data_IF_804803802511
#
_entry.id   IF_804803802511
#
_cell.length_a   1.000
_cell.length_b   1.000
_cell.length_c   1.000
_cell.angle_alpha   90.00
_cell.angle_beta   90.00
_cell.angle_gamma   90.00
#
_symmetry.space_group_name_H-M   'P 1'
#
loop_
_entity.id
_entity.type
_entity.pdbx_description
1 polymer ?
#
# COMPACT_ATOMS: atom_id res chain seq x y z
N UNK A 1 2.98 -3.75 3.96
CA UNK A 1 2.90 -3.67 2.63
C UNK A 1 3.33 -2.30 1.91
N UNK A 2 4.47 -2.30 1.20
CA UNK A 2 4.68 -1.16 0.60
C UNK A 2 3.53 -0.82 -0.44
N UNK A 3 3.20 0.73 -0.44
CA UNK A 3 2.61 1.01 -1.19
C UNK A 3 2.99 2.37 -1.52
N UNK A 4 3.29 2.87 -3.26
CA UNK A 4 4.13 3.51 -3.64
C UNK A 4 2.58 4.66 -4.93
N UNK A 5 2.89 5.57 -5.03
CA UNK A 5 2.49 6.78 -5.81
C UNK A 5 1.75 6.16 -7.30
N UNK A 6 3.08 5.33 -8.08
CA UNK A 6 2.35 5.37 -9.01
C UNK A 6 1.29 3.93 -8.88
N UNK A 7 -0.35 3.87 -9.95
CA UNK A 7 -1.22 3.39 -9.42
C UNK A 7 -1.17 1.47 -9.97
N UNK A 8 -0.06 1.61 -11.22
CA UNK A 8 -0.41 0.31 -11.88
C UNK A 8 1.58 -0.22 -11.15
N UNK A 9 2.19 0.38 -10.28
CA UNK A 9 3.75 0.13 -9.85
C UNK A 9 3.30 -1.75 -9.36
N UNK A 10 4.26 -2.41 -9.86
CA UNK A 10 5.16 -3.02 -9.00
C UNK A 10 6.37 -3.78 -9.38
N UNK A 11 7.15 -2.64 -8.14
CA UNK A 11 8.93 -2.65 -8.22
C UNK A 11 9.31 -3.43 -7.36
N UNK A 12 10.79 -4.78 -7.34
CA UNK A 12 11.16 -5.10 -6.83
C UNK A 12 11.90 -4.39 -6.00
N UNK A 13 12.26 -4.52 -4.15
CA UNK A 13 13.04 -4.28 -3.52
C UNK A 13 14.30 -5.17 -3.30
N UNK A 14 15.57 -4.70 -4.05
CA UNK A 14 16.80 -5.62 -4.27
C UNK A 14 17.06 -5.89 -2.56
N UNK A 15 17.12 -5.13 -1.66
CA UNK A 15 17.36 -5.45 -0.70
C UNK A 15 16.26 -6.59 -0.06
N UNK A 16 15.34 -6.64 -0.45
CA UNK A 16 14.15 -7.60 0.38
C UNK A 16 13.83 -8.52 -0.80
N UNK A 17 14.48 -9.85 -1.04
CA UNK A 17 13.28 -10.49 -2.13
C UNK A 17 12.91 -10.84 -1.86
N UNK A 18 11.82 -11.40 -2.92
CA UNK A 18 10.34 -12.06 -3.11
C UNK A 18 9.41 -10.53 -2.88
N UNK A 19 10.04 -9.42 -2.30
CA UNK A 19 9.57 -7.69 -1.64
C UNK A 19 9.29 -7.16 -2.59
N UNK A 20 8.12 -6.05 -2.91
CA UNK A 20 7.80 -5.39 -4.06
C UNK A 20 7.04 -4.20 -3.37
N UNK A 21 7.00 -3.21 -4.21
CA UNK A 21 6.51 -1.98 -3.82
C UNK A 21 5.49 -2.18 -4.73
N UNK A 22 3.96 -1.78 -4.47
CA UNK A 22 2.28 -2.03 -5.34
C UNK A 22 2.20 -0.83 -5.38
N UNK A 23 1.67 -0.53 -6.98
CA UNK A 23 0.84 0.91 -7.07
C UNK A 23 -1.09 0.22 -5.87
N UNK A 24 -1.60 0.72 -6.32
CA UNK A 24 -3.25 0.82 -5.64
C UNK A 24 -3.63 0.02 -6.37
N UNK A 25 -3.92 -0.13 -7.74
CA UNK A 25 -4.29 -0.73 -8.53
C UNK A 25 -4.28 -2.54 -8.98
N UNK A 26 -2.73 -3.05 -8.39
CA UNK A 26 -2.19 -4.14 -8.07
C UNK A 26 -2.75 -5.02 -7.01
N UNK A 27 -2.84 -3.98 -5.83
CA UNK A 27 -3.14 -4.75 -4.29
C UNK A 27 -4.25 -5.99 -4.44
N UNK A 28 -5.59 -5.36 -5.55
CA UNK A 28 -6.70 -6.90 -5.54
C UNK A 28 -5.90 -8.13 -6.02
N UNK A 29 -4.91 -7.77 -6.77
CA UNK A 29 -4.41 -9.47 -7.54
C UNK A 29 -3.31 -9.56 -6.43
N UNK A 30 -2.70 -8.76 -5.57
CA UNK A 30 -1.60 -9.22 -4.90
C UNK A 30 -2.67 -10.17 -3.67
N UNK A 31 -3.25 -9.18 -2.91
CA UNK A 31 -3.60 -9.29 -1.61
C UNK A 31 -4.92 -10.68 -1.85
N UNK A 32 -5.84 -10.66 -2.80
CA UNK A 32 -6.96 -11.25 -3.01
C UNK A 32 -7.07 -12.94 -2.49
N UNK A 33 -5.15 -13.52 -3.11
CA UNK A 33 -5.22 -14.87 -2.75
C UNK A 33 -4.61 -15.24 -1.10
N UNK A 34 -3.84 -14.70 -0.72
CA UNK A 34 -3.60 -14.23 0.52
C UNK A 34 -4.74 -14.01 1.50
N UNK A 35 -5.88 -13.59 1.17
CA UNK A 35 -6.85 -12.92 2.28
C UNK A 35 -8.10 -14.58 2.22
N UNK A 36 -8.01 -14.78 0.72
CA UNK A 36 -8.83 -16.30 0.61
C UNK A 36 -7.82 -17.45 1.08
N UNK A 37 -6.53 -16.98 1.45
CA UNK A 37 -6.03 -18.22 2.39
C UNK A 37 -5.60 -17.62 3.57
N UNK A 38 -6.54 -17.00 4.27
CA UNK A 38 -6.86 -16.63 5.63
C UNK A 38 -6.03 -15.45 6.02
N UNK A 39 -5.20 -14.57 5.35
CA UNK A 39 -4.65 -13.53 5.86
C UNK A 39 -5.84 -12.74 6.43
N UNK A 40 -5.10 -12.08 7.89
CA UNK A 40 -6.39 -11.80 8.64
C UNK A 40 -6.27 -10.06 8.82
N UNK A 41 -4.55 -9.70 8.45
CA UNK A 41 -4.55 -8.73 9.19
C UNK A 41 -2.99 -8.15 7.81
N UNK A 42 -3.02 -6.77 7.63
CA UNK A 42 -1.78 -6.14 7.05
C UNK A 42 -1.33 -4.86 7.89
N UNK A 43 -0.13 -4.71 7.69
CA UNK A 43 0.60 -2.78 8.02
C UNK A 43 0.69 -2.18 6.97
N UNK A 44 0.51 -1.07 6.69
CA UNK A 44 0.63 -0.44 5.49
C UNK A 44 2.07 0.12 5.62
N UNK A 45 2.92 0.40 4.87
CA UNK A 45 4.20 1.59 4.65
C UNK A 45 3.94 2.13 3.28
N UNK A 46 3.80 3.33 3.48
CA UNK A 46 3.89 4.20 2.24
C UNK A 46 5.53 5.21 1.98
N UNK A 47 5.40 4.94 0.14
CA UNK A 47 6.60 5.17 -0.46
C UNK A 47 6.62 5.69 -0.96
N UNK A 48 6.30 7.98 -0.61
CA UNK A 48 5.92 8.33 -1.65
C UNK A 48 7.34 9.00 -3.04
N UNK A 49 7.43 8.99 -3.80
CA UNK A 49 8.34 9.30 -4.66
C UNK A 49 7.91 10.89 -5.44
N UNK A 50 6.31 11.30 -5.38
CA UNK A 50 6.27 12.31 -6.19
C UNK A 50 6.00 13.37 -5.43
N UNK A 51 5.87 13.43 -3.94
CA UNK A 51 5.75 14.08 -3.03
C UNK A 51 6.77 15.00 -3.31
N UNK A 52 6.40 16.40 -2.51
CA UNK A 52 7.87 17.14 -1.88
C UNK A 52 7.84 16.57 -0.32
N UNK A 53 9.00 16.36 -0.01
CA UNK A 53 9.17 16.31 1.64
C UNK A 53 9.96 17.42 2.14
N UNK A 54 9.50 17.47 3.47
CA UNK A 54 9.81 18.81 3.76
C UNK A 54 9.92 17.72 5.67
N UNK A 55 10.67 19.29 6.42
CA UNK A 55 11.27 18.68 7.67
C UNK A 55 9.81 18.17 8.61
N UNK A 56 8.67 19.17 8.34
CA UNK A 56 7.24 18.21 9.23
C UNK A 56 6.47 17.33 9.14
N UNK A 57 7.11 16.61 7.52
CA UNK A 57 6.34 15.52 6.93
C UNK A 57 4.85 15.95 6.52
N UNK A 58 5.00 16.73 6.05
CA UNK A 58 3.66 17.63 5.74
C UNK A 58 2.53 16.64 5.04
N UNK A 59 3.68 15.98 3.59
CA UNK A 59 2.67 14.67 3.02
C UNK A 59 2.00 13.51 3.94
N UNK A 60 2.29 13.33 4.68
CA UNK A 60 1.82 12.15 5.64
C UNK A 60 0.49 11.57 6.02
N UNK A 61 -0.23 13.10 5.81
CA UNK A 61 -1.82 12.64 6.15
C UNK A 61 -2.26 13.39 4.74
N UNK A 62 -1.76 13.74 3.04
CA UNK A 62 -2.14 14.12 1.99
C UNK A 62 -3.71 12.94 1.81
N UNK A 63 -4.99 13.24 1.71
CA UNK A 63 -6.09 12.37 0.90
C UNK A 63 -5.67 11.35 -0.14
N UNK A 64 -4.51 12.00 -1.10
CA UNK A 64 -4.31 10.84 -2.37
C UNK A 64 -2.94 10.86 -1.69
N UNK A 65 -3.09 10.31 -0.75
CA UNK A 65 -0.99 9.74 -0.70
C UNK A 65 -1.43 8.46 -0.49
N UNK A 66 -0.31 7.72 -1.01
CA UNK A 66 -0.89 6.21 -0.98
C UNK A 66 -0.97 5.65 -0.36
N UNK A 67 -0.66 5.65 1.20
CA UNK A 67 -1.44 5.19 2.51
C UNK A 67 -2.71 5.29 2.40
N UNK A 68 -3.22 6.59 2.39
CA UNK A 68 -5.18 6.97 2.36
C UNK A 68 -5.17 6.14 1.17
N UNK A 69 -4.91 6.08 0.44
CA UNK A 69 -5.86 5.37 -0.95
C UNK A 69 -5.89 3.96 -0.43
N UNK A 70 -5.05 3.49 -0.37
CA UNK A 70 -4.65 2.14 -0.21
C UNK A 70 -5.94 1.53 1.08
N UNK A 71 -5.90 2.24 1.91
CA UNK A 71 -7.08 1.69 3.06
C UNK A 71 -8.25 2.25 2.47
N UNK A 72 -8.71 3.30 1.69
CA UNK A 72 -10.37 3.14 1.09
C UNK A 72 -9.91 2.40 0.19
N UNK A 73 -9.06 1.94 -0.67
CA UNK A 73 -9.30 0.56 -1.77
C UNK A 73 -9.64 -0.86 -0.91
N UNK A 74 -8.50 -1.07 -0.09
CA UNK A 74 -7.85 -2.21 0.82
C UNK A 74 -10.11 -2.19 1.70
N UNK A 75 -10.11 -1.76 2.25
CA UNK A 75 -11.59 -1.69 2.91
C UNK A 75 -12.80 -1.81 2.21
N UNK A 76 -12.91 -1.59 0.61
CA UNK A 76 -14.00 -1.47 -0.05
C UNK A 76 -13.38 -3.34 -0.69
N UNK A 77 -12.49 -3.70 -0.98
CA UNK A 77 -11.96 -4.86 -2.01
C UNK A 77 -12.28 -5.92 -0.23
N UNK A 78 -12.01 -5.72 0.78
CA UNK A 78 -11.75 -6.97 2.07
C UNK A 78 -12.25 -6.24 3.19
N UNK A 79 -13.47 -6.28 3.17
CA UNK A 79 -14.22 -5.54 4.53
C UNK A 79 -13.89 -6.03 6.31
N UNK A 80 -13.00 -7.71 5.85
CA UNK A 80 -13.18 -7.97 7.33
C UNK A 80 -11.49 -8.03 7.61
N UNK A 81 -10.78 -7.67 6.75
CA UNK A 81 -8.99 -7.21 6.65
C UNK A 81 -9.10 -6.09 7.53
N UNK A 82 -8.14 -6.79 8.93
CA UNK A 82 -7.70 -5.30 9.46
C UNK A 82 -6.40 -4.59 8.55
N UNK A 83 -6.48 -3.53 8.94
CA UNK A 83 -5.19 -2.84 8.40
C UNK A 83 -5.03 -1.95 9.46
N UNK A 84 -3.54 -2.21 9.50
CA UNK A 84 -2.66 -1.72 10.44
C UNK A 84 -1.68 -0.06 9.68
N UNK A 85 -1.93 1.02 9.88
CA UNK A 85 -1.08 2.03 9.56
C UNK A 85 -0.23 2.42 10.53
#
# INVERSE_FOLDING_TARGET
IFVTDDPDASVAIPSLPGQRRWGINRLEGFLGPLVDNGLASVILFGVPLTCEKDARGTPADDPCGPVILAVKKLRALFPSLFIAC
#
